data_IF_233476152379
#
_entry.id   IF_233476152379
#
_cell.length_a   1.000
_cell.length_b   1.000
_cell.length_c   1.000
_cell.angle_alpha   90.00
_cell.angle_beta   90.00
_cell.angle_gamma   90.00
#
_symmetry.space_group_name_H-M   'P 1'
#
loop_
_entity.id
_entity.type
_entity.pdbx_description
1 polymer ?
#
# COMPACT_ATOMS: atom_id res chain seq x y z
N UNK A 1 17.79 22.59 -12.51
CA UNK A 1 18.06 20.79 -13.02
C UNK A 1 16.86 20.26 -13.26
N UNK A 2 16.93 19.88 -14.64
CA UNK A 2 15.81 18.71 -15.39
C UNK A 2 15.41 17.66 -14.54
N UNK A 3 13.94 17.40 -14.03
CA UNK A 3 13.51 16.13 -13.55
C UNK A 3 14.10 14.97 -14.29
N UNK A 4 14.22 14.39 -13.33
CA UNK A 4 15.59 12.68 -14.52
C UNK A 4 14.13 11.74 -14.71
N UNK A 5 13.87 11.89 -16.11
CA UNK A 5 13.15 10.59 -17.23
C UNK A 5 12.91 9.25 -16.37
N UNK A 6 12.04 8.86 -15.87
CA UNK A 6 11.55 7.55 -15.61
C UNK A 6 12.02 6.33 -16.46
N UNK A 7 12.80 5.63 -16.46
CA UNK A 7 12.81 4.51 -17.61
C UNK A 7 12.35 3.40 -17.05
N UNK A 8 11.49 2.71 -18.27
CA UNK A 8 11.02 1.53 -17.56
C UNK A 8 11.83 -0.14 -18.09
N UNK A 9 12.57 0.00 -17.15
CA UNK A 9 13.78 -0.94 -17.41
C UNK A 9 13.01 -2.33 -17.20
N UNK A 10 12.58 -2.70 -15.73
CA UNK A 10 12.36 -3.62 -15.35
C UNK A 10 10.27 -3.88 -14.63
N UNK A 11 10.22 -4.90 -14.96
CA UNK A 11 9.02 -4.89 -14.30
C UNK A 11 8.48 -4.81 -13.05
N UNK A 12 7.09 -3.65 -13.10
CA UNK A 12 6.97 -2.67 -11.59
C UNK A 12 6.12 -3.73 -10.67
N UNK A 13 6.45 -3.53 -10.05
CA UNK A 13 5.50 -4.31 -8.97
C UNK A 13 5.44 -3.58 -7.16
N UNK A 14 3.76 -4.03 -6.75
CA UNK A 14 3.50 -3.06 -5.80
C UNK A 14 3.44 -3.56 -4.60
N UNK A 15 3.97 -3.22 -3.72
CA UNK A 15 3.90 -3.94 -2.50
C UNK A 15 3.95 -3.22 -1.02
N UNK A 16 3.81 -3.70 0.08
CA UNK A 16 3.63 -2.68 1.34
C UNK A 16 3.80 -3.40 2.68
N UNK A 17 3.95 -2.47 3.86
CA UNK A 17 3.93 -3.25 5.14
C UNK A 17 2.65 -3.14 5.54
N UNK A 18 2.01 -4.89 6.03
CA UNK A 18 1.01 -4.61 6.87
C UNK A 18 1.44 -4.88 8.34
N UNK A 19 0.39 -4.81 9.41
CA UNK A 19 0.22 -5.70 10.86
C UNK A 19 0.49 -4.65 11.43
N UNK A 20 0.17 -5.50 13.38
CA UNK A 20 -0.12 -4.47 14.11
C UNK A 20 0.94 -3.03 14.87
N UNK A 21 0.70 -1.97 15.30
CA UNK A 21 1.52 -1.19 15.74
C UNK A 21 3.07 -1.85 16.44
N UNK A 22 3.61 -1.29 16.88
CA UNK A 22 5.31 -1.68 17.51
C UNK A 22 5.91 -2.53 16.66
N UNK A 23 5.23 -3.33 15.50
CA UNK A 23 6.08 -4.08 15.15
C UNK A 23 7.03 -4.06 14.22
N UNK A 24 7.41 -2.77 13.79
CA UNK A 24 8.38 -2.29 13.63
C UNK A 24 8.30 -1.99 11.96
N UNK A 25 7.05 -2.44 11.20
CA UNK A 25 6.69 -2.04 9.90
C UNK A 25 7.70 -1.07 8.66
N UNK A 26 7.55 0.22 9.94
CA UNK A 26 8.64 1.64 9.43
C UNK A 26 10.43 1.16 9.64
N UNK A 27 10.29 1.19 10.28
CA UNK A 27 12.07 0.17 10.88
C UNK A 27 12.29 -0.77 9.42
N UNK A 28 11.50 -1.47 8.81
CA UNK A 28 11.35 -2.87 8.12
C UNK A 28 11.64 -1.89 6.66
N UNK A 29 10.70 -1.20 6.29
CA UNK A 29 10.88 -0.25 4.95
C UNK A 29 11.82 0.45 4.77
N UNK A 30 12.75 1.15 5.79
CA UNK A 30 14.11 1.94 6.16
C UNK A 30 15.18 0.53 5.68
N UNK A 31 14.89 -0.26 6.34
CA UNK A 31 16.72 -1.77 6.10
C UNK A 31 15.89 -1.56 4.91
N UNK A 32 14.91 -1.93 4.22
CA UNK A 32 14.60 -2.56 2.74
C UNK A 32 15.56 -1.64 1.96
N UNK A 33 15.02 -0.29 1.64
CA UNK A 33 15.57 0.76 1.16
C UNK A 33 16.99 0.93 1.27
N UNK A 34 17.68 0.97 2.60
CA UNK A 34 19.14 0.77 2.89
C UNK A 34 19.93 -0.48 2.33
N UNK A 35 19.74 -1.48 2.87
CA UNK A 35 20.34 -2.72 2.48
C UNK A 35 20.27 -3.28 1.02
N UNK A 36 18.92 -2.91 0.04
CA UNK A 36 19.22 -2.76 -1.23
C UNK A 36 19.86 -1.92 -2.13
N UNK A 37 19.56 -0.31 -1.28
CA UNK A 37 20.53 0.34 -2.00
C UNK A 37 22.21 0.13 -1.96
N UNK A 38 23.04 -0.48 -0.69
CA UNK A 38 23.77 -1.07 -0.27
C UNK A 38 24.59 -2.10 -1.65
N UNK A 39 23.59 -3.04 -1.62
CA UNK A 39 23.56 -4.27 -2.24
C UNK A 39 23.60 -3.95 -3.56
N UNK A 40 22.66 -3.36 -4.50
CA UNK A 40 22.16 -2.71 -5.85
C UNK A 40 22.54 -1.73 -6.32
N UNK A 41 22.61 -0.55 -5.80
CA UNK A 41 22.69 0.65 -5.90
C UNK A 41 21.26 1.41 -5.41
N UNK A 42 20.48 2.95 -6.09
CA UNK A 42 19.79 3.31 -5.54
C UNK A 42 19.69 4.53 -4.75
N UNK A 43 18.85 4.96 -3.90
CA UNK A 43 18.67 5.72 -2.81
C UNK A 43 17.74 4.97 -1.65
N UNK A 44 19.18 5.14 -0.45
CA UNK A 44 18.09 4.19 0.85
C UNK A 44 17.87 5.77 1.24
N UNK A 45 16.47 5.08 1.82
CA UNK A 45 15.27 5.92 3.35
C UNK A 45 15.39 6.07 4.37
N UNK A 46 16.05 6.72 5.15
CA UNK A 46 15.84 6.63 6.46
C UNK A 46 14.57 6.94 7.35
N UNK A 47 14.29 6.31 8.64
CA UNK A 47 13.01 5.91 9.31
C UNK A 47 12.13 7.68 9.13
N UNK A 48 13.33 8.35 9.54
CA UNK A 48 12.73 10.30 9.92
C UNK A 48 12.33 10.65 8.59
N UNK A 49 12.67 9.89 7.21
CA UNK A 49 12.10 10.77 5.69
C UNK A 49 10.49 9.34 5.50
N UNK A 50 10.66 8.43 6.35
CA UNK A 50 9.20 7.61 5.75
C UNK A 50 8.14 8.28 7.06
N UNK A 51 8.65 8.35 8.26
CA UNK A 51 7.44 9.11 9.12
C UNK A 51 7.93 10.19 9.63
N UNK A 52 7.65 11.11 8.41
CA UNK A 52 8.35 12.50 8.15
C UNK A 52 7.40 14.03 8.81
N UNK A 53 5.61 13.07 8.82
CA UNK A 53 4.81 14.48 9.56
C UNK A 53 5.04 15.02 10.88
N UNK A 54 4.94 15.97 11.32
CA UNK A 54 5.30 16.18 13.01
C UNK A 54 4.56 15.96 14.07
N UNK A 55 3.27 15.16 13.55
CA UNK A 55 2.82 14.78 14.67
C UNK A 55 3.03 12.94 14.87
N UNK A 56 3.98 12.57 13.73
CA UNK A 56 4.14 11.07 13.51
C UNK A 56 5.40 10.86 14.40
N UNK A 57 6.42 11.60 14.25
CA UNK A 57 7.46 12.04 15.10
C UNK A 57 7.18 11.98 16.66
N UNK A 58 6.55 12.81 16.69
CA UNK A 58 5.53 12.86 18.51
C UNK A 58 5.54 12.48 18.35
N UNK A 59 4.18 11.22 18.36
CA UNK A 59 3.78 10.07 18.45
C UNK A 59 4.59 8.99 18.64
N UNK A 60 5.70 8.90 17.82
CA UNK A 60 5.93 7.53 17.28
C UNK A 60 5.34 6.18 16.56
N UNK A 61 4.49 6.99 15.97
CA UNK A 61 3.57 5.92 15.12
C UNK A 61 3.41 6.54 13.61
N UNK A 62 2.81 5.60 12.68
CA UNK A 62 2.64 5.98 11.26
C UNK A 62 1.48 6.45 11.00
N UNK A 63 1.01 7.55 10.66
CA UNK A 63 -0.26 8.42 10.60
C UNK A 63 -0.38 8.19 9.29
N UNK A 64 0.01 8.54 8.22
CA UNK A 64 -0.07 8.74 6.51
C UNK A 64 0.50 7.39 6.27
N UNK A 65 -0.24 7.06 4.99
CA UNK A 65 0.86 5.79 4.24
C UNK A 65 1.87 6.67 3.52
N UNK A 66 3.08 6.01 3.84
CA UNK A 66 4.68 6.74 2.76
C UNK A 66 4.91 5.71 1.92
N UNK A 67 5.25 5.92 0.81
CA UNK A 67 5.21 5.71 -0.52
C UNK A 67 6.90 6.03 -0.73
N UNK A 68 7.60 5.13 -1.12
CA UNK A 68 9.13 4.63 -0.88
C UNK A 68 8.98 3.63 -2.07
N UNK A 69 10.68 4.02 -3.21
CA UNK A 69 10.76 2.97 -4.36
C UNK A 69 12.30 2.65 -4.42
N UNK A 70 12.43 0.92 -4.53
CA UNK A 70 13.79 0.54 -4.48
C UNK A 70 13.71 -0.80 -5.48
N UNK A 71 14.77 -1.02 -5.63
CA UNK A 71 15.66 -1.85 -7.07
C UNK A 71 15.43 -3.33 -6.51
N UNK A 72 15.39 -4.07 -6.77
CA UNK A 72 16.10 -5.23 -7.01
C UNK A 72 16.73 -5.62 -8.75
N UNK A 73 17.56 -6.62 -8.29
CA UNK A 73 17.87 -6.91 -10.50
C UNK A 73 17.33 -7.27 -11.14
N UNK A 74 16.10 -7.69 -10.87
CA UNK A 74 14.97 -8.23 -11.41
C UNK A 74 13.55 -7.65 -11.47
N UNK A 75 13.56 -6.62 -10.69
CA UNK A 75 12.24 -6.12 -10.33
C UNK A 75 12.17 -4.42 -10.29
N UNK A 76 11.56 -3.31 -10.09
CA UNK A 76 11.18 -2.66 -9.64
C UNK A 76 10.05 -2.47 -8.44
N UNK A 77 10.51 -1.86 -7.42
CA UNK A 77 9.04 -1.67 -6.48
C UNK A 77 8.49 -0.63 -5.97
N UNK A 78 7.31 -0.24 -6.32
CA UNK A 78 6.75 0.78 -5.17
C UNK A 78 6.28 0.47 -4.03
N UNK A 79 6.59 0.75 -2.63
CA UNK A 79 6.38 0.49 -1.55
C UNK A 79 5.70 1.69 -0.87
N UNK A 80 4.32 0.94 0.11
CA UNK A 80 3.36 1.87 0.73
C UNK A 80 3.91 1.17 2.26
N UNK A 81 4.49 2.21 2.94
CA UNK A 81 4.27 1.61 4.27
C UNK A 81 2.76 1.87 4.89
N UNK A 82 2.05 1.16 5.54
CA UNK A 82 0.75 1.53 6.25
C UNK A 82 0.84 1.44 7.53
N UNK A 83 -0.19 2.65 8.41
CA UNK A 83 -0.30 2.13 9.64
C UNK A 83 -0.53 1.17 10.35
N UNK A 84 -0.60 0.77 11.64
CA UNK A 84 -0.72 -0.53 12.12
C UNK A 84 -1.38 -0.08 13.35
N UNK A 85 -2.16 1.42 13.58
CA UNK A 85 -2.43 1.72 14.64
C UNK A 85 -4.54 1.52 14.58
N UNK A 86 -5.11 0.96 15.26
CA UNK A 86 -6.65 0.68 14.95
C UNK A 86 -7.13 2.31 14.27
N UNK A 87 -6.65 3.55 15.23
CA UNK A 87 -7.28 4.64 14.83
C UNK A 87 -7.26 4.91 13.16
N UNK A 88 -5.85 4.59 12.65
CA UNK A 88 -5.55 4.86 11.34
C UNK A 88 -5.68 3.76 10.36
N UNK A 89 -6.67 2.81 10.42
CA UNK A 89 -7.04 1.99 9.84
C UNK A 89 -7.45 2.44 8.18
N UNK A 90 -8.25 3.44 8.28
CA UNK A 90 -8.71 3.84 6.99
C UNK A 90 -7.40 4.13 5.98
N UNK A 91 -6.59 4.78 6.50
CA UNK A 91 -5.26 4.46 5.40
C UNK A 91 -4.38 3.99 5.02
N UNK A 92 -4.42 2.58 5.70
CA UNK A 92 -4.03 1.29 5.71
C UNK A 92 -4.85 0.54 4.69
N UNK A 93 -6.02 0.72 4.63
CA UNK A 93 -7.26 0.31 3.72
C UNK A 93 -6.76 1.03 2.37
N UNK A 94 -6.96 1.92 2.11
CA UNK A 94 -6.17 2.57 0.73
C UNK A 94 -4.86 2.39 0.48
N UNK A 95 -3.97 1.84 1.58
CA UNK A 95 -2.51 1.57 0.89
C UNK A 95 -2.68 0.00 0.86
N UNK A 96 -3.10 -0.46 1.15
CA UNK A 96 -3.66 -2.39 0.83
C UNK A 96 -4.60 -2.23 -0.54
N UNK A 97 -5.01 -1.26 -0.85
CA UNK A 97 -5.82 -1.49 -2.54
C UNK A 97 -4.84 -1.50 -3.64
N UNK A 98 -3.93 -0.57 -3.34
CA UNK A 98 -2.55 -0.28 -4.27
C UNK A 98 -1.50 -1.58 -4.41
N UNK A 99 -1.52 -3.14 -3.13
CA UNK A 99 -0.66 -3.80 -2.85
C UNK A 99 -0.62 -5.06 -4.42
N UNK A 100 0.25 -5.20 -4.77
CA UNK A 100 -0.16 -6.59 -5.71
C UNK A 100 0.41 -7.60 -4.50
N UNK A 101 0.97 -7.22 -3.64
CA UNK A 101 1.12 -8.33 -2.53
C UNK A 101 1.64 -7.62 -1.52
N UNK A 102 1.55 -8.20 -0.13
CA UNK A 102 2.11 -7.33 1.10
C UNK A 102 2.96 -8.12 2.12
N UNK A 103 3.60 -7.82 2.73
CA UNK A 103 4.87 -8.28 3.48
C UNK A 103 3.84 -7.80 5.05
N UNK A 104 3.48 -9.23 5.55
CA UNK A 104 3.15 -9.17 6.55
C UNK A 104 4.48 -8.94 8.03
N UNK A 105 4.39 -8.09 8.62
CA UNK A 105 5.17 -8.05 10.18
C UNK A 105 4.65 -8.33 11.28
N UNK A 106 5.51 -9.11 12.01
CA UNK A 106 4.85 -9.77 13.30
C UNK A 106 6.38 -9.47 14.20
N UNK A 107 6.17 -9.30 14.89
CA UNK A 107 6.89 -9.31 16.51
C UNK A 107 7.08 -10.79 16.82
N UNK A 108 8.44 -11.08 16.80
CA UNK A 108 8.60 -12.71 17.24
C UNK A 108 8.52 -12.59 19.03
N UNK A 109 8.16 -11.13 19.67
CA UNK A 109 8.38 -11.07 20.95
C UNK A 109 6.74 -10.82 21.63
N UNK A 110 5.68 -10.67 20.52
CA UNK A 110 4.36 -10.40 20.57
C UNK A 110 3.73 -11.15 20.24
N UNK A 111 3.86 -11.93 18.58
CA UNK A 111 2.96 -12.66 17.85
C UNK A 111 1.72 -12.22 17.14
N UNK A 112 0.75 -12.88 16.71
CA UNK A 112 -0.10 -12.19 16.54
C UNK A 112 -1.30 -11.45 17.28
N UNK A 113 -1.00 -10.43 17.04
CA UNK A 113 -2.04 -9.58 17.62
C UNK A 113 -3.55 -9.02 16.90
N UNK A 114 -4.27 -9.07 17.75
CA UNK A 114 -5.73 -7.89 17.33
C UNK A 114 -5.62 -7.60 15.55
N UNK A 115 -4.52 -6.17 15.57
CA UNK A 115 -4.28 -5.53 14.31
C UNK A 115 -4.03 -6.40 13.22
N UNK A 116 -3.01 -7.72 13.76
CA UNK A 116 -2.63 -8.88 12.59
C UNK A 116 -3.45 -9.23 12.04
N UNK A 117 -4.74 -9.72 12.87
CA UNK A 117 -6.06 -10.63 12.46
C UNK A 117 -6.22 -9.81 11.23
N UNK A 118 -7.03 -8.34 11.84
CA UNK A 118 -7.72 -7.07 11.05
C UNK A 118 -7.10 -6.90 9.70
N UNK A 119 -5.63 -6.71 9.78
CA UNK A 119 -4.70 -6.46 8.64
C UNK A 119 -5.06 -7.27 7.26
N UNK A 120 -4.67 -9.20 7.68
CA UNK A 120 -5.12 -9.67 6.64
C UNK A 120 -6.44 -10.00 6.12
N UNK A 121 -7.32 -10.28 7.16
CA UNK A 121 -8.99 -9.77 6.96
C UNK A 121 -9.07 -8.62 5.58
N UNK A 122 -8.75 -7.60 5.87
CA UNK A 122 -8.77 -6.17 5.33
C UNK A 122 -7.99 -6.41 3.97
N UNK A 123 -6.46 -6.69 3.92
CA UNK A 123 -6.42 -6.84 3.37
C UNK A 123 -6.53 -7.52 1.66
N UNK A 124 -7.56 -8.73 2.29
CA UNK A 124 -8.14 -9.41 1.42
C UNK A 124 -8.89 -9.27 0.85
N UNK A 125 -9.40 -8.25 1.64
CA UNK A 125 -11.21 -7.96 1.09
C UNK A 125 -11.08 -6.87 0.34
N UNK A 126 -9.63 -5.48 0.62
CA UNK A 126 -9.35 -5.27 -0.60
C UNK A 126 -8.63 -5.84 -2.26
N UNK A 127 -8.24 -7.48 -1.85
CA UNK A 127 -7.90 -7.56 -3.32
C UNK A 127 -6.17 -7.79 -3.33
N UNK A 128 -5.93 -7.98 -1.94
CA UNK A 128 -4.57 -8.14 -1.81
C UNK A 128 -4.32 -9.63 -2.28
N UNK A 129 -3.56 -10.21 -3.44
CA UNK A 129 -3.66 -11.07 -3.59
C UNK A 129 -2.43 -12.42 -2.94
N UNK A 130 -1.37 -12.24 -2.42
CA UNK A 130 -0.38 -12.02 -2.08
C UNK A 130 0.13 -11.76 -0.69
N UNK A 131 0.46 -12.49 0.44
CA UNK A 131 1.42 -12.21 1.94
C UNK A 131 2.85 -12.59 1.50
N UNK A 132 3.75 -12.03 2.26
CA UNK A 132 4.86 -12.68 2.52
C UNK A 132 4.89 -12.12 3.59
N UNK A 133 5.27 -13.28 4.98
CA UNK A 133 5.79 -12.65 6.25
C UNK A 133 7.41 -12.26 6.42
N UNK A 134 7.62 -11.02 7.30
CA UNK A 134 8.44 -10.81 8.09
C UNK A 134 8.47 -10.96 9.54
N UNK A 135 8.97 -12.12 10.17
CA UNK A 135 9.09 -12.30 11.55
C UNK A 135 10.20 -11.65 11.95
N UNK A 136 9.96 -10.24 12.31
CA UNK A 136 10.99 -9.35 13.21
C UNK A 136 11.01 -9.27 14.62
N UNK A 137 11.82 -8.48 15.41
CA UNK A 137 12.55 -8.56 16.81
C UNK A 137 13.00 -10.12 17.03
N UNK A 138 13.87 -10.60 15.80
CA UNK A 138 14.34 -11.56 16.46
C UNK A 138 15.61 -11.53 16.97
N UNK A 139 16.20 -10.85 17.30
CA UNK A 139 17.51 -10.17 17.89
C UNK A 139 16.82 -10.36 19.25
N UNK A 140 15.51 -10.51 19.77
CA UNK A 140 15.17 -10.11 21.20
C UNK A 140 14.30 -11.37 21.69
N UNK A 141 14.75 -12.63 20.92
CA UNK A 141 14.37 -14.05 21.32
C UNK A 141 15.08 -15.15 21.01
N UNK A 142 15.70 -15.30 22.26
CA UNK A 142 16.88 -16.24 22.39
C UNK A 142 16.37 -17.88 22.42
N UNK A 143 15.27 -17.87 22.31
CA UNK A 143 14.21 -19.29 22.63
C UNK A 143 13.46 -19.86 20.84
N UNK A 144 14.20 -21.02 20.39
CA UNK A 144 13.80 -20.95 18.56
C UNK A 144 12.40 -21.78 19.35
N UNK A 145 11.95 -22.66 20.43
CA UNK A 145 10.99 -23.14 20.30
C UNK A 145 9.31 -22.06 20.25
N UNK A 146 10.01 -21.07 20.91
CA UNK A 146 8.74 -19.93 20.58
C UNK A 146 8.80 -19.34 19.35
N UNK A 147 9.86 -18.92 18.46
CA UNK A 147 9.62 -18.53 17.22
C UNK A 147 9.14 -19.38 16.34
N UNK A 148 9.12 -20.80 16.69
CA UNK A 148 8.51 -21.39 15.60
C UNK A 148 6.87 -21.88 16.10
N UNK A 149 6.68 -21.69 17.46
CA UNK A 149 5.10 -21.29 18.00
C UNK A 149 4.77 -20.01 17.36
N UNK A 150 5.41 -18.92 16.95
CA UNK A 150 4.63 -18.02 16.37
C UNK A 150 4.59 -17.91 15.58
N UNK A 151 5.75 -18.53 14.52
CA UNK A 151 5.32 -18.80 13.39
C UNK A 151 4.34 -19.78 12.74
N UNK A 152 3.78 -21.28 13.69
CA UNK A 152 2.72 -21.49 13.32
C UNK A 152 1.37 -20.87 13.41
N UNK A 153 1.51 -19.82 14.66
CA UNK A 153 0.13 -19.37 14.67
C UNK A 153 0.15 -18.07 14.05
N UNK A 154 1.04 -17.82 13.05
CA UNK A 154 0.65 -16.60 11.73
C UNK A 154 0.45 -17.37 10.80
N UNK A 155 0.48 -18.65 10.34
CA UNK A 155 0.32 -19.68 9.43
C UNK A 155 -1.17 -20.34 9.81
N UNK A 156 -1.52 -20.48 10.44
CA UNK A 156 -3.07 -20.56 10.85
C UNK A 156 -3.64 -19.47 10.69
N UNK A 157 -3.68 -18.47 11.30
CA UNK A 157 -4.18 -17.49 10.96
C UNK A 157 -4.53 -16.68 9.26
N UNK A 158 -3.05 -16.93 8.68
CA UNK A 158 -3.29 -16.78 7.41
C UNK A 158 -4.68 -17.37 6.06
N UNK A 159 -4.25 -18.96 6.74
CA UNK A 159 -5.20 -20.15 6.67
C UNK A 159 -6.53 -20.23 6.73
N UNK A 160 -6.72 -19.59 8.36
CA UNK A 160 -8.38 -18.89 8.57
C UNK A 160 -8.78 -17.91 7.45
N UNK A 161 -8.07 -16.85 7.04
CA UNK A 161 -8.77 -15.71 6.34
C UNK A 161 -8.12 -16.30 4.41
N UNK A 162 -8.00 -17.27 4.43
CA UNK A 162 -7.65 -18.63 2.95
C UNK A 162 -7.02 -17.33 2.28
N UNK A 163 -5.23 -17.43 2.44
CA UNK A 163 -4.00 -17.42 2.30
C UNK A 163 -3.25 -18.46 2.39
N UNK A 164 -2.65 -18.88 1.61
CA UNK A 164 -1.79 -20.58 1.46
C UNK A 164 -1.00 -20.41 2.87
N UNK A 165 -1.12 -20.35 4.26
CA UNK A 165 -0.33 -20.67 5.42
C UNK A 165 0.97 -21.04 5.20
N UNK A 166 0.81 -22.32 4.96
CA UNK A 166 1.63 -23.43 4.82
C UNK A 166 2.65 -22.96 3.72
N UNK A 167 2.44 -23.01 2.37
CA UNK A 167 3.32 -22.32 1.68
C UNK A 167 3.86 -21.17 1.50
N UNK A 168 2.93 -19.98 2.61
CA UNK A 168 3.68 -18.65 2.55
C UNK A 168 5.17 -18.49 3.20
N UNK A 169 6.04 -18.06 2.40
CA UNK A 169 7.44 -17.40 2.91
C UNK A 169 7.21 -16.61 3.78
N UNK A 170 7.97 -17.03 5.26
CA UNK A 170 8.23 -16.50 6.53
C UNK A 170 10.10 -16.68 6.62
N UNK A 171 10.18 -14.93 6.69
CA UNK A 171 11.66 -14.66 7.09
C UNK A 171 11.44 -14.00 8.53
N UNK A 172 12.45 -15.14 8.94
CA UNK A 172 12.74 -14.40 10.47
C UNK A 172 14.39 -13.41 9.95
N UNK A 173 13.91 -12.09 11.29
CA UNK A 173 15.25 -11.49 11.06
C UNK A 173 15.14 -10.00 12.33
N UNK A 174 15.66 -9.52 12.38
CA UNK A 174 15.71 -8.27 12.77
C UNK A 174 15.98 -6.83 11.66
N UNK A 175 15.09 -6.07 11.56
CA UNK A 175 14.75 -5.06 11.16
C UNK A 175 15.87 -4.18 11.60
N UNK A 176 15.44 -3.85 13.01
CA UNK A 176 16.50 -2.65 13.78
C UNK A 176 18.12 -3.38 13.36
N UNK A 177 18.78 -4.14 13.73
CA UNK A 177 19.42 -4.21 13.34
C UNK A 177 20.41 -4.61 11.95
N UNK A 178 19.61 -5.29 10.82
CA UNK A 178 19.77 -4.56 9.82
C UNK A 178 20.04 -3.34 8.72
N UNK A 179 19.21 -2.50 10.05
CA UNK A 179 19.02 -0.74 9.74
C UNK A 179 20.49 -0.64 10.06
N UNK A 180 20.95 -0.68 11.72
CA UNK A 180 22.42 -0.82 12.37
C UNK A 180 23.64 -1.15 11.54
N UNK A 181 23.17 -1.78 10.27
CA UNK A 181 24.45 -2.43 9.10
C UNK A 181 25.15 -3.58 9.72
N UNK A 182 24.20 -4.39 10.41
CA UNK A 182 24.56 -5.89 11.11
C UNK A 182 24.58 -6.77 10.10
N UNK A 183 25.76 -7.73 8.77
CA UNK A 183 25.63 -8.30 7.81
C UNK A 183 24.64 -9.68 8.10
N UNK A 184 24.46 -10.04 9.34
CA UNK A 184 23.53 -11.07 9.89
C UNK A 184 22.05 -11.01 8.99
N UNK A 185 21.79 -10.05 9.59
CA UNK A 185 20.35 -9.39 9.73
C UNK A 185 20.31 -8.84 8.09
N UNK A 186 21.03 -7.86 7.63
CA UNK A 186 20.88 -7.32 6.30
C UNK A 186 20.68 -8.76 5.06
N UNK A 187 21.42 -9.82 5.64
CA UNK A 187 20.88 -10.97 4.79
C UNK A 187 19.68 -11.41 4.86
N UNK A 188 19.18 -11.19 5.84
CA UNK A 188 17.22 -11.60 6.02
C UNK A 188 16.60 -10.33 5.30
N UNK A 189 17.00 -9.18 5.12
CA UNK A 189 16.82 -8.42 4.30
C UNK A 189 16.54 -8.94 2.87
N UNK A 190 17.79 -9.10 2.27
CA UNK A 190 18.58 -9.70 0.90
C UNK A 190 17.17 -11.08 0.35
N UNK A 191 17.27 -11.77 1.63
CA UNK A 191 16.02 -12.89 1.64
C UNK A 191 15.07 -12.57 1.26
N UNK A 192 14.43 -12.26 2.22
CA UNK A 192 13.07 -10.91 2.02
C UNK A 192 12.70 -10.38 0.33
N UNK A 193 13.82 -10.16 -0.08
CA UNK A 193 13.64 -9.72 -1.39
C UNK A 193 14.05 -10.42 -2.49
N UNK A 194 14.33 -11.50 -2.32
CA UNK A 194 14.64 -12.61 -3.07
C UNK A 194 12.89 -13.30 -3.22
N UNK A 195 12.22 -13.44 -1.78
CA UNK A 195 11.00 -13.75 -1.69
C UNK A 195 9.70 -12.83 -2.26
N UNK A 196 9.85 -11.70 -2.58
CA UNK A 196 9.27 -10.40 -3.08
C UNK A 196 9.99 -10.87 -4.95
N UNK A 197 10.74 -11.30 -5.31
CA UNK A 197 10.80 -11.71 -6.82
C UNK A 197 10.49 -12.87 -6.96
N UNK A 198 10.09 -13.82 -6.15
CA UNK A 198 9.87 -14.94 -6.71
C UNK A 198 8.27 -15.65 -6.62
N UNK A 199 7.92 -15.50 -4.96
CA UNK A 199 6.60 -15.29 -4.68
C UNK A 199 5.51 -14.63 -5.04
N UNK A 200 5.57 -13.38 -5.19
CA UNK A 200 4.93 -12.58 -6.07
C UNK A 200 5.27 -12.36 -7.47
N UNK A 201 3.92 -13.49 -8.39
CA UNK A 201 4.06 -13.33 -9.99
C UNK A 201 3.93 -12.30 -9.93
N UNK A 202 4.43 -11.78 -11.57
CA UNK A 202 4.10 -9.95 -12.43
C UNK A 202 3.08 -10.25 -12.31
N UNK A 203 2.45 -9.17 -11.82
CA UNK A 203 0.64 -8.94 -12.07
C UNK A 203 0.48 -8.76 -13.62
N UNK A 204 -0.38 -9.19 -14.01
CA UNK A 204 -1.21 -8.71 -15.47
C UNK A 204 -1.31 -7.55 -15.38
N UNK A 205 -1.20 -6.82 -15.77
CA UNK A 205 -1.64 -5.13 -16.54
C UNK A 205 -3.00 -5.06 -17.09
N UNK A 206 -4.12 -4.28 -16.71
CA UNK A 206 -4.90 -3.90 -17.37
C UNK A 206 -4.46 -3.23 -18.17
N UNK A 207 -3.68 -2.75 -19.13
CA UNK A 207 -3.36 -1.70 -19.87
C UNK A 207 -4.18 -1.67 -21.09
N UNK A 208 -5.26 -2.05 -21.72
CA UNK A 208 -5.60 -2.42 -23.03
C UNK A 208 -7.64 -1.97 -22.46
N UNK A 209 -7.37 -1.62 -21.58
CA UNK A 209 -8.59 -1.48 -20.86
C UNK A 209 -8.55 0.22 -20.48
N UNK A 210 -9.64 0.68 -20.97
CA UNK A 210 -10.35 2.19 -20.53
C UNK A 210 -9.58 2.69 -18.87
N UNK A 211 -8.92 3.58 -19.36
CA UNK A 211 -8.11 4.63 -18.77
C UNK A 211 -9.00 4.69 -16.95
N UNK A 212 -8.37 3.90 -15.78
CA UNK A 212 -8.97 4.64 -14.66
C UNK A 212 -8.15 4.66 -13.49
N UNK A 213 -8.35 5.38 -13.04
CA UNK A 213 -6.96 6.02 -11.79
C UNK A 213 -7.60 6.26 -10.32
N UNK A 214 -8.15 5.40 -9.23
CA UNK A 214 -8.47 5.94 -8.10
C UNK A 214 -7.71 7.03 -7.63
N UNK A 215 -8.30 8.13 -6.89
CA UNK A 215 -7.67 9.34 -6.11
C UNK A 215 -7.18 8.77 -5.11
N UNK A 216 -6.11 8.64 -4.42
CA UNK A 216 -5.75 8.41 -3.54
C UNK A 216 -5.58 9.45 -2.50
N UNK A 217 -4.48 10.87 -2.92
CA UNK A 217 -4.40 11.89 -2.55
C UNK A 217 -4.18 13.03 -3.50
N UNK A 218 -4.37 14.22 -3.11
CA UNK A 218 -4.19 16.17 -4.15
C UNK A 218 -3.29 16.53 -3.63
N UNK A 219 -2.71 17.38 -4.39
CA UNK A 219 -1.67 18.31 -4.28
C UNK A 219 -1.52 19.82 -4.52
N UNK A 220 -1.49 20.68 -4.47
CA UNK A 220 -1.33 22.22 -5.02
C UNK A 220 -0.25 22.44 -5.22
N UNK A 221 0.86 22.16 -6.76
CA UNK A 221 1.96 22.65 -6.53
C UNK A 221 1.54 24.08 -7.31
N UNK A 222 3.00 24.64 -6.48
CA UNK A 222 2.25 26.85 -6.69
C UNK A 222 3.28 26.82 -8.13
N UNK A 223 2.40 27.86 -8.87
CA UNK A 223 2.62 27.88 -10.65
C UNK A 223 2.59 26.89 -11.53
N UNK A 224 2.28 25.09 -11.08
CA UNK A 224 1.82 24.25 -12.15
C UNK A 224 0.38 23.90 -11.92
N UNK A 225 -0.43 23.77 -11.03
CA UNK A 225 -2.03 23.07 -10.67
C UNK A 225 -1.77 22.44 -9.89
N UNK A 226 -2.90 21.48 -10.16
CA UNK A 226 -3.29 20.55 -8.86
C UNK A 226 -3.13 18.91 -9.36
N UNK A 227 -2.19 18.48 -9.02
CA UNK A 227 -1.68 17.16 -8.83
C UNK A 227 -2.62 16.07 -8.04
N UNK A 228 -3.09 14.93 -8.56
CA UNK A 228 -3.53 14.12 -7.76
C UNK A 228 -2.75 13.00 -8.04
N UNK A 229 -2.88 12.05 -6.93
CA UNK A 229 -2.23 11.06 -6.84
C UNK A 229 -2.58 9.83 -6.82
N UNK A 230 -2.19 8.49 -7.32
CA UNK A 230 -2.57 7.37 -6.82
C UNK A 230 -2.07 5.93 -8.27
N UNK A 231 -2.18 4.78 -7.98
CA UNK A 231 -2.25 4.16 -8.41
C UNK A 231 -3.33 3.69 -9.57
N UNK A 232 -2.67 3.34 -11.17
CA UNK A 232 -2.98 3.41 -11.96
C UNK A 232 -3.72 1.87 -12.12
N UNK A 233 -5.68 1.76 -12.22
CA UNK A 233 -6.12 0.50 -11.92
C UNK A 233 -5.92 0.00 -13.39
N UNK A 234 -6.20 0.28 -14.65
CA UNK A 234 -6.88 0.34 -15.44
C UNK A 234 -6.16 1.50 -16.60
N UNK A 235 -6.24 0.34 -17.90
CA UNK A 235 -5.68 1.39 -19.23
C UNK A 235 -4.35 2.22 -19.27
N UNK A 236 -4.26 3.31 -19.53
CA UNK A 236 -2.77 4.24 -20.08
C UNK A 236 -3.45 5.74 -19.72
N UNK A 237 -2.81 6.56 -19.48
CA UNK A 237 -2.97 8.15 -19.68
C UNK A 237 -1.54 8.55 -20.53
N UNK A 238 -2.08 9.35 -21.62
CA UNK A 238 -1.40 10.25 -21.93
C UNK A 238 -0.89 11.68 -21.49
N UNK A 239 0.13 12.52 -21.77
CA UNK A 239 -0.04 13.74 -21.73
C UNK A 239 -0.19 14.47 -22.73
N UNK A 240 -1.79 15.11 -22.25
CA UNK A 240 -2.63 15.91 -23.78
C UNK A 240 -4.06 15.09 -23.63
N UNK A 241 -4.34 14.20 -22.58
CA UNK A 241 -5.16 13.12 -22.62
C UNK A 241 -6.54 13.77 -22.00
N UNK A 242 -8.10 13.77 -22.28
CA UNK A 242 -8.51 14.65 -21.49
C UNK A 242 -9.61 12.94 -20.60
N UNK A 243 -9.76 13.50 -19.50
CA UNK A 243 -10.13 12.47 -18.23
C UNK A 243 -11.49 13.24 -17.77
N UNK A 244 -11.86 12.74 -17.29
CA UNK A 244 -13.30 12.96 -16.30
C UNK A 244 -12.91 12.70 -14.72
N UNK A 245 -13.68 13.36 -13.83
CA UNK A 245 -12.89 13.27 -12.61
C UNK A 245 -14.56 12.94 -12.06
N UNK A 246 -14.71 11.58 -11.60
CA UNK A 246 -15.96 10.90 -11.16
C UNK A 246 -16.31 10.33 -9.97
N UNK A 247 -17.45 10.88 -9.27
CA UNK A 247 -17.71 10.89 -7.97
C UNK A 247 -17.69 11.48 -7.34
N UNK A 248 -18.79 11.50 -5.71
CA UNK A 248 -18.83 12.42 -5.04
C UNK A 248 -19.35 13.65 -4.98
N UNK A 249 -18.63 14.35 -5.86
CA UNK A 249 -19.28 15.54 -6.83
C UNK A 249 -20.04 15.58 -8.11
N UNK A 250 -20.18 16.54 -8.50
CA UNK A 250 -20.63 16.13 -9.83
C UNK A 250 -19.54 16.33 -10.96
N UNK A 251 -19.86 15.59 -11.81
CA UNK A 251 -19.07 14.92 -13.02
C UNK A 251 -18.09 16.48 -13.67
N UNK A 252 -16.41 16.33 -13.71
CA UNK A 252 -15.94 17.02 -14.64
C UNK A 252 -15.40 17.00 -15.36
N UNK A 253 -14.87 17.69 -16.67
CA UNK A 253 -13.44 17.37 -17.27
C UNK A 253 -12.64 17.86 -17.39
N UNK A 254 -10.96 17.77 -17.02
CA UNK A 254 -9.82 18.42 -17.10
C UNK A 254 -9.04 17.48 -18.13
N UNK A 255 -7.84 18.30 -18.60
CA UNK A 255 -6.53 17.40 -19.34
C UNK A 255 -5.98 17.09 -18.88
N UNK A 256 -4.63 15.64 -18.58
CA UNK A 256 -3.86 15.42 -18.41
C UNK A 256 -2.41 16.64 -18.48
N UNK A 257 -1.98 17.13 -18.18
CA UNK A 257 -0.79 18.17 -18.56
C UNK A 257 0.66 17.71 -18.23
N UNK A 258 0.75 16.61 -17.33
CA UNK A 258 1.96 15.82 -17.00
C UNK A 258 1.56 14.62 -16.04
N UNK A 259 2.78 13.65 -16.28
CA UNK A 259 2.71 12.29 -15.31
C UNK A 259 4.42 11.77 -14.76
N UNK A 260 4.03 11.90 -13.32
CA UNK A 260 5.37 11.83 -12.98
C UNK A 260 5.03 10.52 -11.50
N UNK A 261 6.42 10.03 -11.77
CA UNK A 261 6.41 8.85 -10.59
C UNK A 261 7.68 8.99 -10.08
N UNK A 262 7.73 8.90 -8.53
CA UNK A 262 8.66 9.18 -7.71
C UNK A 262 9.22 10.71 -8.23
N UNK A 263 8.43 11.77 -8.01
CA UNK A 263 9.21 13.23 -8.73
C UNK A 263 10.27 12.73 -10.21
N UNK A 264 10.26 11.80 -10.77
CA UNK A 264 10.90 11.19 -12.27
C UNK A 264 9.45 11.91 -13.17
N UNK A 265 9.57 12.27 -14.30
CA UNK A 265 8.94 12.23 -15.59
C UNK A 265 8.31 11.00 -16.17
N UNK A 266 6.87 11.25 -16.78
CA UNK A 266 6.49 10.26 -17.13
C UNK A 266 6.08 10.83 -18.74
N UNK A 267 6.37 10.08 -19.51
CA UNK A 267 5.19 10.22 -20.91
C UNK A 267 4.28 10.03 -21.03
N UNK A 268 3.70 8.67 -20.64
CA UNK A 268 2.55 8.08 -19.79
C UNK A 268 2.37 7.22 -18.45
N UNK A 269 1.02 7.12 -17.94
CA UNK A 269 1.04 6.40 -17.08
C UNK A 269 0.67 4.90 -17.02
N UNK A 270 0.93 3.94 -16.93
CA UNK A 270 0.42 2.44 -17.64
C UNK A 270 -0.17 1.80 -15.87
N UNK A 271 -1.21 0.82 -16.41
CA UNK A 271 -1.74 0.52 -15.02
C UNK A 271 -1.21 -0.49 -14.37
N UNK A 272 -1.17 -0.48 -12.98
CA UNK A 272 -0.10 -0.63 -11.39
C UNK A 272 0.92 0.09 -11.65
N UNK A 273 0.99 1.38 -12.47
CA UNK A 273 1.84 2.19 -11.63
C UNK A 273 1.71 3.62 -10.97
N UNK A 274 2.22 3.53 -9.69
CA UNK A 274 2.08 4.92 -8.75
C UNK A 274 2.33 6.75 -9.21
N UNK A 275 1.57 7.20 -9.79
CA UNK A 275 1.73 8.28 -10.64
C UNK A 275 0.83 9.65 -9.64
N UNK A 276 1.72 10.53 -9.81
CA UNK A 276 0.96 11.86 -9.87
C UNK A 276 0.85 12.23 -11.01
N UNK A 277 -0.44 12.80 -11.56
CA UNK A 277 -1.20 13.41 -12.61
C UNK A 277 -1.19 14.67 -12.41
N UNK A 278 -0.48 15.16 -13.12
CA UNK A 278 -1.28 16.95 -13.38
C UNK A 278 -2.24 17.26 -14.19
N UNK A 279 -3.22 18.59 -13.54
CA UNK A 279 -4.64 18.86 -14.41
C UNK A 279 -4.44 19.67 -14.26
N UNK A 280 -5.22 20.07 -15.72
CA UNK A 280 -5.14 21.66 -16.08
C UNK A 280 -6.84 22.27 -15.55
N UNK A 281 -6.54 23.26 -14.76
CA UNK A 281 -7.87 24.01 -14.88
C UNK A 281 -8.70 23.61 -13.55
N UNK A 282 -8.08 22.55 -12.56
CA UNK A 282 -8.73 22.21 -11.26
C UNK A 282 -7.96 22.85 -9.82
N UNK A 283 -9.10 23.15 -9.38
CA UNK A 283 -8.24 23.91 -7.90
C UNK A 283 -8.68 22.88 -6.81
N UNK A 284 -7.88 22.78 -6.23
CA UNK A 284 -8.00 21.98 -4.73
C UNK A 284 -9.20 21.88 -4.31
N UNK A 285 -10.00 22.35 -4.08
CA UNK A 285 -11.36 22.44 -3.66
C UNK A 285 -12.43 21.74 -4.40
N UNK A 286 -12.47 21.61 -5.82
CA UNK A 286 -12.98 20.90 -6.99
C UNK A 286 -13.09 19.19 -7.07
N UNK A 287 -11.39 18.84 -6.50
CA UNK A 287 -11.19 17.71 -6.23
C UNK A 287 -10.77 16.96 -4.97
N UNK A 288 -11.11 15.95 -4.67
CA UNK A 288 -10.49 14.83 -3.89
C UNK A 288 -10.59 13.19 -3.80
N UNK A 289 -10.14 13.11 -2.86
CA UNK A 289 -9.90 11.86 -2.42
C UNK A 289 -11.21 10.46 -2.17
N UNK A 290 -11.01 9.61 -3.04
CA UNK A 290 -12.16 8.88 -3.24
C UNK A 290 -12.71 8.82 -4.75
N UNK A 291 -12.66 10.17 -5.13
CA UNK A 291 -13.05 9.76 -6.66
C UNK A 291 -12.62 9.44 -7.43
N UNK A 292 -12.24 9.83 -8.71
CA UNK A 292 -11.53 8.53 -9.47
C UNK A 292 -11.19 9.63 -10.91
N UNK A 293 -10.02 9.34 -11.14
CA UNK A 293 -10.03 9.92 -13.05
C UNK A 293 -9.84 8.70 -13.66
N UNK A 294 -11.09 8.84 -14.96
CA UNK A 294 -11.10 8.39 -15.81
C UNK A 294 -11.32 8.80 -17.18
N UNK A 295 -11.41 7.64 -18.24
CA UNK A 295 -11.57 8.09 -19.51
C UNK A 295 -12.79 8.81 -19.71
N UNK A 296 -13.10 9.67 -20.55
CA UNK A 296 -14.27 10.13 -20.41
C UNK A 296 -15.54 9.35 -20.87
N UNK A 297 -16.89 9.36 -20.45
CA UNK A 297 -17.96 8.01 -20.69
C UNK A 297 -17.93 7.06 -20.05
N UNK A 298 -16.46 6.62 -19.46
CA UNK A 298 -16.22 4.92 -19.07
C UNK A 298 -16.76 4.52 -18.39
N UNK A 299 -17.27 5.62 -16.95
CA UNK A 299 -17.82 5.11 -15.76
C UNK A 299 -18.92 6.32 -15.20
N UNK A 300 -19.88 5.17 -14.82
CA UNK A 300 -21.08 6.58 -14.38
C UNK A 300 -21.08 5.95 -12.56
N UNK A 301 -21.01 7.36 -11.77
CA UNK A 301 -21.30 6.97 -10.64
C UNK A 301 -22.51 6.62 -10.23
N UNK A 302 -22.80 6.04 -9.29
CA UNK A 302 -23.88 5.19 -8.67
C UNK A 302 -24.34 5.55 -6.77
N UNK A 303 -25.37 5.17 -6.85
CA UNK A 303 -25.76 5.87 -5.40
C UNK A 303 -26.79 4.67 -4.55
N UNK A 304 -27.10 3.50 -4.99
CA UNK A 304 -27.97 2.54 -5.10
C UNK A 304 -27.14 0.84 -5.23
N UNK A 305 -26.93 0.11 -4.70
CA UNK A 305 -26.54 -1.10 -5.35
C UNK A 305 -27.34 -2.36 -4.60
N UNK A 306 -27.23 -3.43 -4.74
CA UNK A 306 -27.57 -4.76 -3.86
C UNK A 306 -25.79 -5.30 -3.72
N UNK A 307 -25.96 -6.11 -2.08
CA UNK A 307 -24.59 -6.13 -1.85
C UNK A 307 -24.45 -7.53 -1.06
N UNK A 308 -23.82 -8.61 -1.24
CA UNK A 308 -23.42 -9.85 -0.29
C UNK A 308 -22.83 -8.59 0.57
N UNK A 309 -22.60 -9.15 1.79
CA UNK A 309 -22.21 -8.91 3.12
C UNK A 309 -21.74 -9.70 4.16
N UNK A 310 -20.70 -10.33 4.86
CA UNK A 310 -20.29 -11.09 6.14
C UNK A 310 -20.47 -9.70 7.36
N UNK A 311 -21.17 -10.01 8.39
CA UNK A 311 -20.91 -9.51 9.53
C UNK A 311 -19.86 -9.69 10.66
N UNK A 312 -18.98 -9.45 10.83
CA UNK A 312 -17.53 -9.85 11.84
C UNK A 312 -18.38 -9.58 13.09
N UNK A 313 -17.93 -10.48 13.32
CA UNK A 313 -18.40 -11.41 15.52
C UNK A 313 -17.35 -11.04 15.55
N UNK A 314 -17.94 -10.86 17.11
CA UNK A 314 -16.76 -10.43 18.16
C UNK A 314 -15.22 -10.63 18.34
N UNK A 315 -14.93 -11.78 18.24
CA UNK A 315 -13.54 -12.60 18.27
C UNK A 315 -13.02 -11.65 17.05
N UNK A 316 -13.58 -11.76 15.72
CA UNK A 316 -12.54 -11.15 14.79
C UNK A 316 -12.41 -9.70 14.74
N UNK A 317 -12.95 -9.23 15.87
CA UNK A 317 -13.24 -7.31 16.20
C UNK A 317 -14.12 -6.23 15.89
N UNK A 318 -14.81 -7.61 14.95
CA UNK A 318 -16.12 -7.12 14.81
C UNK A 318 -17.20 -6.55 15.71
N UNK A 319 -18.61 -6.22 15.38
CA UNK A 319 -19.55 -5.51 16.57
C UNK A 319 -19.74 -6.27 17.67
N UNK A 320 -20.00 -5.09 18.67
CA UNK A 320 -20.11 -6.28 20.20
C UNK A 320 -21.93 -6.40 19.94
N UNK A 321 -22.85 -5.71 19.70
CA UNK A 321 -24.00 -5.44 18.96
C UNK A 321 -25.00 -5.66 17.48
N UNK A 322 -25.84 -6.11 17.84
CA UNK A 322 -26.62 -6.64 16.59
C UNK A 322 -26.82 -5.07 16.32
N UNK A 323 -27.56 -4.83 14.48
CA UNK A 323 -28.09 -3.49 13.98
C UNK A 323 -29.04 -3.62 13.59
N UNK A 324 -29.87 -2.98 12.97
CA UNK A 324 -31.09 -2.62 12.35
C UNK A 324 -31.13 -2.09 11.34
N UNK A 325 -32.61 -2.41 10.36
CA UNK A 325 -32.51 -1.31 8.97
C UNK A 325 -32.46 0.04 9.27
N UNK A 326 -31.59 0.39 8.57
CA UNK A 326 -31.08 2.39 8.55
C UNK A 326 -30.20 2.35 9.43
N UNK A 327 -29.09 1.41 9.88
CA UNK A 327 -27.40 1.72 10.30
C UNK A 327 -27.01 2.21 9.13
N UNK A 328 -25.95 3.00 9.84
CA UNK A 328 -25.35 3.78 8.29
C UNK A 328 -23.76 3.93 8.91
N UNK A 329 -23.31 2.70 8.36
CA UNK A 329 -21.72 2.53 8.25
C UNK A 329 -21.03 3.44 7.56
N UNK A 330 -19.76 3.17 7.38
CA UNK A 330 -19.44 3.66 6.55
C UNK A 330 -18.60 2.40 5.61
N UNK A 331 -18.97 3.13 3.49
CA UNK A 331 -18.69 1.76 3.30
C UNK A 331 -16.95 2.13 2.36
N UNK A 332 -16.39 1.64 2.34
CA UNK A 332 -14.69 1.72 1.62
C UNK A 332 -14.81 1.46 0.15
N UNK A 333 -14.66 1.84 -0.78
CA UNK A 333 -14.29 1.24 -2.13
C UNK A 333 -13.05 1.69 -2.93
N UNK A 334 -12.07 0.49 -2.69
CA UNK A 334 -11.11 1.38 -3.02
C UNK A 334 -10.14 2.79 -2.20
N UNK A 335 -10.28 3.60 -2.57
CA UNK A 335 -9.85 5.24 -1.84
C UNK A 335 -10.86 5.75 -1.29
N UNK A 336 -12.10 5.28 -1.78
CA UNK A 336 -13.71 6.36 -1.43
C UNK A 336 -14.45 5.36 0.19
N UNK A 337 -14.15 6.64 0.81
CA UNK A 337 -15.35 6.43 1.96
C UNK A 337 -16.43 7.45 1.91
N UNK A 338 -17.37 6.33 2.05
CA UNK A 338 -18.97 7.23 1.93
C UNK A 338 -20.02 6.77 2.82
N UNK A 339 -20.80 7.42 3.29
CA UNK A 339 -21.64 7.09 4.69
C UNK A 339 -23.09 6.30 3.40
N UNK A 340 -23.28 5.01 3.82
CA UNK A 340 -24.21 4.39 3.33
C UNK A 340 -25.75 4.45 4.58
N UNK A 341 -26.66 3.35 3.87
CA UNK A 341 -28.18 3.36 4.51
C UNK A 341 -28.75 2.29 4.07
#
# INVERSE_FOLDING_TARGET
MSKEKFERTKPHVNVGTIGHVDHGKTTLTAAITTVLAKTYGGAARAFDQIDNAPEEKARGITINTSHVEYDTPTRHYAHVDCPGHADYVKNMITGAAQMDGAILVVAATDGPMPQTREHILLGRQVGVPYIIVFLNKCDMVDDEELLELVEMEVRELLSQYDFPGDDTPIVRGSALKALEGDAEWEAKIIELAGFLDSYIPEPERAIDKPFLLPIEDVFSISGRGTVVTGRVERGIIKVGEEVEIVGIKETQKSTCTGVEMFRKLLDEGRAGENVGVLLRGIKREEIERGQVLAKPGTIKPHTKFESEVYILSKDEGGRHTPFFKGYRPQFYFRTTDVTGT
#
